data_IF_385841184246
#
_entry.id   IF_385841184246
#
_cell.length_a   1.000
_cell.length_b   1.000
_cell.length_c   1.000
_cell.angle_alpha   90.00
_cell.angle_beta   90.00
_cell.angle_gamma   90.00
#
_symmetry.space_group_name_H-M   'P 1'
#
loop_
_entity.id
_entity.type
_entity.pdbx_description
1 polymer ?
#
# COMPACT_ATOMS: atom_id res chain seq x y z
N UNK A 1 -10.02 36.61 19.29
CA UNK A 1 -10.32 35.92 19.92
C UNK A 1 -9.31 34.90 20.20
N UNK A 2 -9.12 34.76 21.46
CA UNK A 2 -8.07 33.85 22.06
C UNK A 2 -8.00 32.39 21.76
N UNK A 3 -9.75 32.22 22.01
CA UNK A 3 -10.78 31.39 21.72
C UNK A 3 -10.58 30.33 20.30
N UNK A 4 -10.69 30.94 19.22
CA UNK A 4 -11.08 30.71 17.78
C UNK A 4 -9.72 29.79 18.02
N UNK A 5 -8.24 30.44 18.30
CA UNK A 5 -7.31 29.62 18.48
C UNK A 5 -6.98 28.36 18.74
N UNK A 6 -7.25 28.47 20.22
CA UNK A 6 -7.35 27.03 20.50
C UNK A 6 -8.24 26.06 20.14
N UNK A 7 -9.17 26.30 19.50
CA UNK A 7 -10.11 25.31 18.95
C UNK A 7 -9.70 24.76 17.68
N UNK A 8 -9.11 25.73 16.67
CA UNK A 8 -8.50 25.13 15.65
C UNK A 8 -7.40 24.18 16.44
N UNK A 9 -6.07 24.69 17.12
CA UNK A 9 -5.15 23.80 17.80
C UNK A 9 -5.15 22.30 18.26
N UNK A 10 -6.86 22.53 19.20
CA UNK A 10 -7.24 21.17 19.65
C UNK A 10 -7.83 20.41 18.55
N UNK A 11 -8.39 20.48 17.09
CA UNK A 11 -8.64 19.84 15.68
C UNK A 11 -8.26 19.48 15.23
N UNK A 12 -6.64 20.18 14.99
CA UNK A 12 -5.68 20.23 14.32
C UNK A 12 -5.28 18.77 14.87
N UNK A 13 -4.86 19.15 15.84
CA UNK A 13 -3.98 17.99 16.78
C UNK A 13 -4.71 16.72 16.67
N UNK A 14 -5.76 17.06 17.06
CA UNK A 14 -6.81 15.73 17.07
C UNK A 14 -6.92 14.76 15.84
N UNK A 15 -7.11 15.77 14.24
CA UNK A 15 -6.87 14.98 13.34
C UNK A 15 -5.79 14.71 12.95
N UNK A 16 -4.85 14.98 13.25
CA UNK A 16 -3.23 14.20 13.18
C UNK A 16 -3.26 13.17 13.77
N UNK A 17 -3.31 13.29 15.01
CA UNK A 17 -3.02 11.65 15.58
C UNK A 17 -4.12 10.61 15.50
N UNK A 18 -5.21 11.10 14.20
CA UNK A 18 -6.02 10.07 13.92
C UNK A 18 -5.59 9.40 12.64
N UNK A 19 -5.17 10.48 11.75
CA UNK A 19 -3.89 10.42 10.91
C UNK A 19 -3.27 9.30 10.97
N UNK A 20 -1.73 9.60 11.99
CA UNK A 20 -1.36 9.22 11.89
C UNK A 20 -1.43 7.67 13.23
N UNK A 21 -2.40 7.44 13.83
CA UNK A 21 -3.16 6.34 13.94
C UNK A 21 -3.51 5.28 12.80
N UNK A 22 -4.26 5.85 11.93
CA UNK A 22 -4.82 5.49 11.03
C UNK A 22 -3.46 4.68 9.80
N UNK A 23 -2.25 5.19 9.56
CA UNK A 23 -1.47 4.92 8.97
C UNK A 23 -0.54 3.68 9.60
N UNK A 24 -0.56 3.52 11.29
CA UNK A 24 -0.13 2.72 11.85
C UNK A 24 -0.56 1.71 11.52
N UNK A 25 -2.14 1.64 11.83
CA UNK A 25 -2.92 0.69 11.77
C UNK A 25 -3.05 0.32 10.18
N UNK A 26 -2.96 0.63 9.18
CA UNK A 26 -2.84 0.38 7.74
C UNK A 26 -1.18 -0.40 7.29
N UNK A 27 0.05 0.15 7.69
CA UNK A 27 1.21 -0.55 7.71
C UNK A 27 0.99 -1.37 8.66
N UNK A 28 1.07 -1.70 9.53
CA UNK A 28 0.99 -2.85 10.66
C UNK A 28 0.41 -4.35 9.94
N UNK A 29 -1.04 -3.83 9.03
CA UNK A 29 -2.02 -4.78 8.16
C UNK A 29 -1.03 -5.41 7.09
N UNK A 30 -0.39 -4.20 6.45
CA UNK A 30 0.13 -4.37 4.87
C UNK A 30 1.41 -5.76 5.72
N UNK A 31 2.25 -5.05 7.09
CA UNK A 31 3.05 -6.31 7.38
C UNK A 31 2.57 -7.36 7.68
N UNK A 32 1.60 -7.42 8.44
CA UNK A 32 0.72 -8.87 8.69
C UNK A 32 0.60 -9.81 7.85
N UNK A 33 0.25 -8.65 6.30
CA UNK A 33 -0.54 -9.93 5.47
C UNK A 33 0.54 -10.30 4.69
N UNK A 34 1.82 -9.89 4.59
CA UNK A 34 3.11 -9.85 3.62
C UNK A 34 2.76 -11.31 2.49
N UNK A 35 2.79 -12.27 3.82
CA UNK A 35 3.17 -14.07 3.19
C UNK A 35 1.87 -14.46 2.32
N UNK A 36 0.56 -14.08 2.75
CA UNK A 36 -0.65 -13.73 2.30
C UNK A 36 -0.79 -13.11 0.53
N UNK A 37 -0.30 -11.60 0.90
CA UNK A 37 0.32 -11.00 -0.21
C UNK A 37 1.05 -11.80 -1.93
N UNK A 38 2.49 -12.01 -0.54
CA UNK A 38 3.61 -12.44 -1.75
C UNK A 38 3.16 -14.09 -2.33
N UNK A 39 2.24 -15.09 -1.43
CA UNK A 39 1.70 -16.13 -2.07
C UNK A 39 0.61 -15.80 -3.29
N UNK A 40 -0.40 -15.10 -3.10
CA UNK A 40 -1.09 -14.57 -4.45
C UNK A 40 -0.61 -14.16 -5.82
N UNK A 41 0.86 -13.36 -5.38
CA UNK A 41 1.55 -12.79 -6.93
C UNK A 41 1.94 -14.19 -7.05
N UNK A 42 1.94 -14.95 -8.03
CA UNK A 42 2.24 -16.11 -8.86
C UNK A 42 2.84 -15.81 -10.28
N UNK A 43 2.98 -14.68 -10.79
CA UNK A 43 3.86 -14.19 -12.02
C UNK A 43 4.34 -12.96 -11.80
N UNK A 44 5.21 -12.62 -12.51
CA UNK A 44 6.18 -11.78 -12.09
C UNK A 44 5.40 -10.54 -13.10
N UNK A 45 5.09 -10.34 -13.82
CA UNK A 45 3.87 -9.49 -14.98
C UNK A 45 2.48 -9.93 -14.07
N UNK A 46 1.37 -8.85 -13.93
CA UNK A 46 1.96 -7.14 -14.06
C UNK A 46 2.62 -6.54 -12.74
N UNK A 47 3.05 -7.43 -11.77
CA UNK A 47 3.06 -6.41 -10.38
C UNK A 47 4.44 -6.06 -10.45
N UNK A 48 5.76 -6.93 -10.68
CA UNK A 48 6.93 -6.01 -10.88
C UNK A 48 6.89 -4.47 -11.53
N UNK A 49 6.36 -5.06 -13.01
CA UNK A 49 6.49 -3.84 -13.88
C UNK A 49 5.50 -2.55 -13.44
N UNK A 50 4.44 -2.60 -12.71
CA UNK A 50 3.71 -1.69 -11.53
C UNK A 50 4.30 -0.44 -10.69
N UNK A 51 5.06 -1.62 -10.06
CA UNK A 51 6.18 -1.11 -9.04
C UNK A 51 7.42 -0.36 -9.40
N UNK A 52 7.70 -0.57 -11.06
CA UNK A 52 8.92 -0.21 -11.70
C UNK A 52 8.12 1.57 -12.39
N UNK A 53 7.10 1.38 -12.63
CA UNK A 53 6.47 2.12 -13.49
C UNK A 53 6.19 3.05 -12.71
N UNK A 54 5.39 2.97 -11.17
CA UNK A 54 5.42 3.93 -10.33
C UNK A 54 6.64 3.94 -9.23
N UNK A 55 7.74 4.24 -9.47
CA UNK A 55 8.69 4.31 -9.31
C UNK A 55 9.11 3.71 -7.52
N UNK A 56 8.45 2.56 -7.47
CA UNK A 56 8.45 2.16 -5.71
C UNK A 56 10.07 0.93 -6.31
N UNK A 57 10.19 0.67 -7.43
CA UNK A 57 11.62 -0.05 -7.89
C UNK A 57 12.23 0.53 -8.60
N UNK A 58 13.78 0.62 -8.22
CA UNK A 58 14.55 1.77 -9.51
C UNK A 58 14.41 0.13 -10.37
N UNK A 59 15.19 0.64 -11.59
CA UNK A 59 15.55 -0.35 -12.36
C UNK A 59 16.48 -1.77 -12.40
N UNK A 60 17.52 -0.57 -11.23
CA UNK A 60 18.51 -1.68 -10.81
C UNK A 60 17.32 -2.91 -10.28
N UNK A 61 16.81 -2.50 -9.58
CA UNK A 61 16.19 -3.29 -8.02
C UNK A 61 14.84 -4.40 -9.25
N UNK A 62 14.40 -3.58 -9.97
CA UNK A 62 13.56 -4.53 -10.87
C UNK A 62 14.22 -5.50 -11.87
N UNK A 63 15.25 -5.39 -11.81
CA UNK A 63 16.14 -6.43 -12.78
C UNK A 63 16.75 -7.48 -12.12
N UNK A 64 16.97 -7.07 -11.08
CA UNK A 64 17.52 -8.01 -9.87
C UNK A 64 16.68 -9.15 -9.87
N UNK A 65 15.47 -8.83 -9.45
CA UNK A 65 14.29 -9.43 -8.88
C UNK A 65 13.61 -10.09 -9.90
N UNK A 66 13.71 -9.49 -11.58
CA UNK A 66 13.38 -10.22 -12.50
C UNK A 66 14.64 -11.56 -12.73
N UNK A 67 15.83 -11.00 -12.42
CA UNK A 67 17.12 -11.93 -12.66
C UNK A 67 16.80 -13.05 -11.63
N UNK A 68 16.50 -12.68 -10.66
CA UNK A 68 16.23 -13.93 -9.42
C UNK A 68 15.36 -14.58 -10.10
N UNK A 69 14.02 -14.45 -10.65
CA UNK A 69 12.96 -15.10 -10.52
C UNK A 69 13.43 -16.21 -12.16
N UNK A 70 14.75 -15.66 -12.80
CA UNK A 70 14.79 -16.09 -14.55
C UNK A 70 15.82 -17.22 -13.40
N UNK A 71 16.70 -17.13 -12.21
CA UNK A 71 17.48 -18.13 -11.93
C UNK A 71 16.73 -18.97 -10.47
N UNK A 72 15.98 -19.48 -11.37
CA UNK A 72 14.63 -20.16 -11.03
C UNK A 72 13.84 -20.44 -8.87
N UNK A 73 14.15 -18.78 -8.80
CA UNK A 73 13.64 -18.40 -7.23
C UNK A 73 12.39 -18.52 -7.45
N UNK A 74 11.28 -19.08 -6.55
CA UNK A 74 10.22 -18.82 -6.86
C UNK A 74 9.53 -17.68 -7.08
N UNK A 75 8.59 -17.15 -7.98
CA UNK A 75 7.58 -15.89 -8.18
C UNK A 75 7.29 -14.94 -6.17
N UNK A 76 6.70 -16.28 -5.66
CA UNK A 76 6.53 -15.64 -3.98
C UNK A 76 7.01 -15.79 -3.27
N UNK A 77 8.73 -16.52 -3.33
CA UNK A 77 9.44 -15.99 -2.21
C UNK A 77 10.19 -14.65 -2.74
N UNK A 78 10.05 -14.24 -4.48
CA UNK A 78 10.77 -12.96 -4.67
C UNK A 78 9.92 -11.63 -4.70
N UNK A 79 8.54 -11.90 -4.52
CA UNK A 79 7.38 -11.19 -4.31
C UNK A 79 7.23 -11.17 -2.76
N UNK A 80 7.67 -11.97 -2.03
CA UNK A 80 7.78 -11.36 -0.69
C UNK A 80 9.02 -10.68 -0.16
N UNK A 81 10.22 -10.69 -0.88
CA UNK A 81 11.26 -9.90 -0.65
C UNK A 81 11.06 -8.56 -1.12
N UNK A 82 10.21 -8.52 -2.30
CA UNK A 82 9.86 -6.98 -2.69
C UNK A 82 9.09 -6.75 -2.35
N UNK A 83 7.80 -7.19 -1.47
CA UNK A 83 7.31 -6.43 0.03
C UNK A 83 8.09 -6.03 1.05
N UNK A 84 9.11 -6.90 1.57
CA UNK A 84 9.71 -6.47 2.18
C UNK A 84 10.60 -5.44 2.27
N UNK A 85 10.91 -5.52 0.85
CA UNK A 85 11.51 -3.85 0.11
C UNK A 85 10.93 -2.58 0.41
N UNK A 86 9.45 -2.94 0.37
CA UNK A 86 8.58 -1.87 -0.08
C UNK A 86 8.29 -1.61 1.02
N UNK A 87 8.15 -2.45 2.38
CA UNK A 87 8.08 -2.13 4.04
C UNK A 87 8.82 -0.69 4.53
N UNK A 88 10.23 -0.71 3.91
CA UNK A 88 11.26 0.05 4.34
C UNK A 88 10.90 1.59 4.23
N UNK A 89 9.64 1.67 3.14
CA UNK A 89 9.53 3.12 2.72
C UNK A 89 7.90 3.24 1.91
N UNK A 90 7.53 2.64 3.00
CA UNK A 90 6.28 2.22 2.89
C UNK A 90 5.45 3.60 2.49
N UNK A 91 4.52 3.58 1.58
CA UNK A 91 3.49 4.79 1.58
C UNK A 91 2.10 4.28 1.30
N UNK A 92 0.78 5.15 1.35
CA UNK A 92 -0.37 4.53 0.90
C UNK A 92 -0.46 4.14 -0.65
N UNK A 93 -0.09 5.24 -1.25
CA UNK A 93 0.40 5.07 -2.65
C UNK A 93 0.59 3.62 -3.49
N UNK A 94 1.46 2.62 -2.68
CA UNK A 94 1.51 1.53 -2.77
C UNK A 94 0.68 1.16 -2.39
N UNK A 95 -0.52 1.05 -2.12
CA UNK A 95 -1.37 0.45 -2.05
C UNK A 95 -2.45 0.16 -3.13
N UNK A 96 -2.50 1.66 -3.63
CA UNK A 96 -2.92 1.95 -4.95
C UNK A 96 -2.47 1.36 -5.99
N UNK A 97 -1.21 1.17 -5.88
CA UNK A 97 -0.21 0.19 -7.36
C UNK A 97 -0.42 -1.87 -6.94
N UNK A 98 -0.46 -1.82 -5.91
CA UNK A 98 -0.62 -2.92 -5.24
C UNK A 98 -2.11 -3.80 -5.42
N UNK A 99 -3.16 -3.15 -5.06
CA UNK A 99 -4.24 -3.65 -5.48
C UNK A 99 -5.02 -2.76 -6.80
N UNK A 100 -4.24 -2.01 -7.51
CA UNK A 100 -4.77 -1.55 -8.72
C UNK A 100 -5.55 -3.36 -9.77
N UNK A 101 -6.40 -2.08 -10.70
CA UNK A 101 -7.53 -3.26 -11.68
C UNK A 101 -6.63 -4.22 -11.82
N UNK A 102 -5.44 -3.76 -12.53
CA UNK A 102 -4.48 -4.87 -13.53
C UNK A 102 -4.01 -5.86 -12.66
N UNK A 103 -3.59 -5.90 -11.44
CA UNK A 103 -2.88 -6.69 -10.57
C UNK A 103 -4.36 -7.56 -9.88
N UNK A 104 -5.89 -6.72 -9.66
CA UNK A 104 -6.64 -7.49 -8.59
C UNK A 104 -7.07 -8.75 -10.05
N UNK A 105 -7.00 -7.85 -11.29
CA UNK A 105 -7.34 -9.39 -12.40
C UNK A 105 -6.62 -10.63 -12.86
N UNK A 106 -5.18 -10.03 -12.02
CA UNK A 106 -4.36 -10.96 -12.67
C UNK A 106 -3.76 -12.17 -11.48
N UNK A 107 -4.21 -11.39 -10.40
CA UNK A 107 -4.18 -12.08 -8.88
C UNK A 107 -5.37 -12.18 -8.47
N UNK A 108 -6.48 -12.88 -8.65
CA UNK A 108 -7.81 -12.69 -7.71
C UNK A 108 -7.79 -12.97 -6.52
N UNK A 109 -6.50 -13.92 -5.79
CA UNK A 109 -6.25 -14.03 -4.36
C UNK A 109 -6.22 -12.83 -3.49
N UNK A 110 -5.20 -11.81 -4.50
CA UNK A 110 -5.57 -10.49 -3.49
C UNK A 110 -6.76 -9.73 -3.73
N UNK A 111 -8.03 -10.07 -3.42
CA UNK A 111 -8.85 -9.56 -3.63
C UNK A 111 -9.47 -9.54 -1.85
N UNK A 112 -9.38 -10.78 -1.48
CA UNK A 112 -9.18 -10.90 -0.21
C UNK A 112 -8.58 -9.93 0.64
N UNK A 113 -7.32 -9.74 0.42
CA UNK A 113 -6.44 -9.36 1.13
C UNK A 113 -7.02 -8.32 1.04
N UNK A 114 -7.40 -7.40 0.22
CA UNK A 114 -7.86 -6.04 -0.14
C UNK A 114 -8.96 -5.99 0.84
N UNK A 115 -9.93 -6.89 0.68
CA UNK A 115 -11.25 -6.54 1.48
C UNK A 115 -10.65 -6.14 2.92
N UNK A 116 -9.73 -7.07 3.15
CA UNK A 116 -9.29 -6.76 4.88
C UNK A 116 -8.90 -5.89 5.48
N UNK A 117 -8.56 -5.32 4.70
CA UNK A 117 -8.27 -3.80 4.41
C UNK A 117 -9.13 -2.49 4.64
N UNK A 118 -10.30 -3.09 4.08
CA UNK A 118 -11.56 -2.47 4.33
C UNK A 118 -12.45 -2.38 5.92
N UNK A 119 -12.66 -3.97 6.00
CA UNK A 119 -13.50 -4.64 6.74
C UNK A 119 -12.63 -4.39 8.34
N UNK A 120 -11.73 -3.84 8.51
CA UNK A 120 -10.89 -4.33 10.15
C UNK A 120 -11.45 -2.71 10.91
N UNK A 121 -12.45 -1.97 10.34
CA UNK A 121 -12.75 -1.09 10.42
C UNK A 121 -11.77 0.22 10.79
N UNK A 122 -10.67 0.23 10.20
CA UNK A 122 -10.12 1.04 9.46
C UNK A 122 -10.57 1.68 7.66
N UNK A 123 -11.47 2.78 7.96
CA UNK A 123 -12.19 2.59 6.32
C UNK A 123 -11.16 3.58 5.21
N UNK A 124 -10.57 2.47 4.56
CA UNK A 124 -9.28 2.87 3.47
C UNK A 124 -9.91 3.84 2.72
N UNK A 125 -11.70 4.06 2.59
CA UNK A 125 -12.31 4.32 1.96
C UNK A 125 -12.86 5.98 2.01
N UNK A 126 -12.06 5.39 3.92
CA UNK A 126 -13.39 7.54 3.67
C UNK A 126 -11.96 8.29 3.85
N UNK A 127 -10.88 7.60 3.78
CA UNK A 127 -9.42 8.63 3.93
C UNK A 127 -8.96 9.12 2.12
N UNK A 128 -9.32 7.96 0.96
CA UNK A 128 -9.04 8.36 -0.02
C UNK A 128 -9.92 9.27 -0.56
N UNK A 129 -11.41 9.65 -0.12
CA UNK A 129 -12.14 10.39 0.01
C UNK A 129 -12.13 11.59 0.82
N UNK A 130 -11.71 12.11 1.30
CA UNK A 130 -10.80 12.34 2.16
C UNK A 130 -9.68 13.99 1.69
N UNK A 131 -9.23 12.69 0.27
CA UNK A 131 -7.68 13.70 -0.24
C UNK A 131 -8.68 14.44 -1.33
N UNK A 132 -9.83 13.46 -2.09
CA UNK A 132 -10.09 13.63 -3.33
C UNK A 132 -11.15 14.85 -3.89
N UNK A 133 -11.56 15.56 -2.15
CA UNK A 133 -12.73 16.76 -2.69
C UNK A 133 -11.83 17.39 -3.07
N UNK A 134 -12.10 18.17 -4.21
CA UNK A 134 -11.57 19.45 -5.17
C UNK A 134 -11.95 20.53 -3.84
N UNK A 135 -11.56 21.55 -3.17
CA UNK A 135 -11.97 22.73 -2.43
C UNK A 135 -12.24 23.30 -3.54
N UNK A 136 -13.93 23.46 -3.44
CA UNK A 136 -14.80 24.52 -4.47
C UNK A 136 -14.32 25.68 -4.00
N UNK A 137 -13.97 26.17 -4.90
CA UNK A 137 -13.91 28.11 -4.57
C UNK A 137 -14.65 29.14 -4.06
#
# INVERSE_FOLDING_TARGET
SLCLRMLTEDQDTKKKNAEEHFFHEIFMHFKKNKVVMATAIKKTFPFFMGLRDHCFLSEQKYEHFLEACANLVPVERVAYEILTELEKTFDLSLLEVLFSKVNMKAYPDLIEVYQSFQDENVSFTAVLCQRTSPNSD
#
